data_IF_881253715210
#
_entry.id   IF_881253715210
#
_cell.length_a   1.000
_cell.length_b   1.000
_cell.length_c   1.000
_cell.angle_alpha   90.00
_cell.angle_beta   90.00
_cell.angle_gamma   90.00
#
_symmetry.space_group_name_H-M   'P 1'
#
loop_
_entity.id
_entity.type
_entity.pdbx_description
1 polymer ?
#
# COMPACT_ATOMS: atom_id res chain seq x y z
N UNK A 1 14.31 19.93 19.00
CA UNK A 1 13.65 19.46 17.79
C UNK A 1 13.70 18.17 17.82
N UNK A 2 12.88 16.83 18.27
CA UNK A 2 13.20 15.83 18.14
C UNK A 2 13.02 15.06 16.72
N UNK A 3 14.26 14.14 16.43
CA UNK A 3 14.44 13.79 15.75
C UNK A 3 14.04 12.45 15.21
N UNK A 4 14.04 11.59 14.29
CA UNK A 4 14.31 9.73 14.55
C UNK A 4 14.75 9.04 13.27
N UNK A 5 16.37 8.95 13.61
CA UNK A 5 16.99 8.61 12.14
C UNK A 5 17.45 7.10 12.43
N UNK A 6 16.79 6.58 10.98
CA UNK A 6 17.58 5.28 10.86
C UNK A 6 18.37 4.87 10.21
N UNK A 7 19.50 4.33 10.59
CA UNK A 7 20.69 3.89 9.79
C UNK A 7 21.06 2.34 9.64
N UNK A 8 21.20 2.04 8.24
CA UNK A 8 21.66 0.46 8.39
C UNK A 8 23.30 0.45 8.61
N UNK A 9 23.80 -0.99 8.96
CA UNK A 9 24.70 -1.21 9.37
C UNK A 9 24.95 -2.91 8.76
N UNK A 10 25.93 -2.05 7.82
CA UNK A 10 26.06 -3.80 6.83
C UNK A 10 27.71 -4.05 7.63
N UNK A 11 27.54 -5.09 7.68
CA UNK A 11 29.48 -6.63 7.83
C UNK A 11 30.01 -6.41 7.10
N UNK A 12 31.12 -6.46 6.91
CA UNK A 12 32.32 -6.47 6.62
C UNK A 12 32.40 -6.94 5.09
N UNK A 13 32.81 -6.75 4.29
CA UNK A 13 32.92 -7.69 2.73
C UNK A 13 33.41 -8.44 2.98
N UNK A 14 32.66 -9.94 2.20
CA UNK A 14 32.69 -10.95 2.22
C UNK A 14 31.92 -12.02 3.28
N UNK A 15 31.47 -11.27 4.04
CA UNK A 15 30.13 -11.75 5.03
C UNK A 15 29.04 -11.77 4.48
N UNK A 16 28.33 -13.09 4.27
CA UNK A 16 26.93 -13.08 3.09
C UNK A 16 25.70 -13.27 3.75
N UNK A 17 25.98 -13.50 5.48
CA UNK A 17 24.87 -13.71 6.13
C UNK A 17 25.48 -14.14 7.56
N UNK A 18 24.52 -13.33 8.86
CA UNK A 18 25.03 -13.73 9.96
C UNK A 18 24.27 -14.31 10.29
N UNK A 19 25.00 -15.46 11.06
CA UNK A 19 24.32 -16.93 11.67
C UNK A 19 23.27 -16.65 12.79
N UNK A 20 22.76 -17.13 13.80
CA UNK A 20 21.74 -16.98 14.69
C UNK A 20 22.48 -16.38 15.79
N UNK A 21 24.03 -16.46 16.23
CA UNK A 21 24.51 -16.79 17.32
C UNK A 21 25.58 -15.28 16.86
N UNK A 22 25.93 -14.90 15.81
CA UNK A 22 26.53 -13.63 14.87
C UNK A 22 25.13 -12.64 15.72
N UNK A 23 24.31 -12.96 14.76
CA UNK A 23 23.06 -11.70 14.96
C UNK A 23 22.48 -11.49 16.90
N UNK A 24 22.57 -12.06 17.44
CA UNK A 24 22.40 -12.13 18.83
C UNK A 24 23.85 -11.47 19.37
N UNK A 25 25.04 -11.79 19.10
CA UNK A 25 26.15 -11.06 19.64
C UNK A 25 26.43 -9.90 18.66
N UNK A 26 25.63 -9.39 17.59
CA UNK A 26 25.97 -7.95 17.41
C UNK A 26 24.59 -7.14 18.31
N UNK A 27 23.34 -7.48 18.06
CA UNK A 27 22.18 -7.14 18.68
C UNK A 27 23.11 -6.59 20.31
N UNK A 28 23.32 -7.70 20.91
CA UNK A 28 23.99 -7.43 22.58
C UNK A 28 24.99 -6.67 22.77
N UNK A 29 26.60 -6.37 21.25
CA UNK A 29 26.85 -5.00 21.48
C UNK A 29 26.38 -3.64 21.43
N UNK A 30 25.48 -3.86 20.41
CA UNK A 30 24.87 -2.55 19.64
C UNK A 30 24.16 -1.63 20.92
N UNK A 31 23.49 -2.71 21.58
CA UNK A 31 22.75 -2.49 22.49
C UNK A 31 23.18 -1.81 23.56
N UNK A 32 24.56 -2.46 23.66
CA UNK A 32 25.33 -2.26 25.14
C UNK A 32 26.16 -1.00 24.83
N UNK A 33 26.37 -0.50 23.85
CA UNK A 33 27.26 0.62 23.49
C UNK A 33 26.51 1.68 23.28
N UNK A 34 25.35 2.14 22.52
CA UNK A 34 24.19 3.37 22.81
C UNK A 34 23.64 3.15 23.52
N UNK A 35 23.47 2.15 25.03
CA UNK A 35 23.03 2.67 26.00
C UNK A 35 24.24 3.48 26.69
N UNK A 36 25.19 3.47 26.43
CA UNK A 36 26.11 4.11 26.93
C UNK A 36 26.05 6.16 26.57
N UNK A 37 25.52 5.92 25.38
CA UNK A 37 25.65 7.12 24.42
C UNK A 37 24.39 8.33 25.18
N UNK A 38 25.42 9.59 25.91
CA UNK A 38 24.34 10.52 26.41
C UNK A 38 24.07 12.04 25.47
N UNK A 39 25.29 11.73 24.62
CA UNK A 39 24.70 12.90 23.37
C UNK A 39 26.16 13.11 22.54
N UNK A 40 26.36 13.86 21.81
CA UNK A 40 27.25 14.03 20.70
C UNK A 40 27.18 15.10 20.54
N UNK A 41 28.77 15.72 20.00
CA UNK A 41 28.83 17.17 19.69
C UNK A 41 28.18 17.66 18.47
N UNK A 42 27.34 18.18 17.35
CA UNK A 42 27.34 18.63 16.39
C UNK A 42 28.77 19.76 15.81
N UNK A 43 28.02 19.55 14.66
CA UNK A 43 28.96 20.43 13.14
C UNK A 43 29.66 22.04 13.76
N UNK A 44 28.45 22.45 14.67
CA UNK A 44 28.83 23.91 15.52
C UNK A 44 29.36 23.53 16.76
N UNK A 45 29.78 22.85 17.42
CA UNK A 45 29.85 22.28 18.60
C UNK A 45 28.89 22.45 19.73
N UNK A 46 27.69 22.39 19.12
CA UNK A 46 26.19 22.22 19.57
C UNK A 46 25.97 20.82 19.76
N UNK A 47 25.50 20.80 21.62
CA UNK A 47 25.23 19.35 22.07
C UNK A 47 24.09 18.53 21.41
N UNK A 48 24.23 17.16 21.21
CA UNK A 48 22.80 16.86 20.26
C UNK A 48 22.64 15.49 21.33
N UNK A 49 21.69 16.21 21.82
CA UNK A 49 21.21 14.42 23.10
C UNK A 49 20.63 13.34 22.50
N UNK A 50 21.11 12.29 22.86
CA UNK A 50 20.53 10.98 22.19
C UNK A 50 19.46 10.67 23.36
N UNK A 51 17.93 10.39 22.81
CA UNK A 51 16.89 10.57 23.51
C UNK A 51 16.26 9.15 23.71
N UNK A 52 16.47 8.16 22.39
CA UNK A 52 16.16 6.84 23.07
C UNK A 52 17.12 6.48 21.54
N UNK A 53 16.79 4.98 21.59
CA UNK A 53 17.74 4.04 20.23
C UNK A 53 16.81 2.38 20.36
N UNK A 54 16.55 2.31 19.38
CA UNK A 54 16.25 0.83 19.15
C UNK A 54 17.18 0.18 17.98
N UNK A 55 17.71 -1.16 17.79
CA UNK A 55 18.30 -2.23 17.41
C UNK A 55 17.53 -3.42 16.94
N UNK A 56 17.43 -2.91 15.50
CA UNK A 56 16.76 -4.45 14.96
C UNK A 56 18.21 -5.31 13.98
N UNK A 57 18.42 -6.60 14.52
CA UNK A 57 19.43 -7.26 13.93
C UNK A 57 18.88 -8.45 12.97
N UNK A 58 19.42 -8.23 11.42
CA UNK A 58 18.80 -10.05 10.53
C UNK A 58 19.91 -10.43 9.80
N UNK A 59 19.68 -11.26 9.15
CA UNK A 59 20.92 -12.09 8.37
C UNK A 59 21.58 -11.22 7.78
N UNK A 60 21.33 -10.10 7.24
CA UNK A 60 22.36 -9.42 6.45
C UNK A 60 23.19 -7.68 7.14
N UNK A 61 22.99 -7.90 8.45
CA UNK A 61 22.95 -6.18 8.99
C UNK A 61 22.50 -6.04 9.95
N UNK A 62 22.28 -5.09 10.41
CA UNK A 62 21.40 -4.44 11.70
C UNK A 62 20.82 -3.49 10.96
N UNK A 63 19.76 -3.15 11.54
CA UNK A 63 19.12 -1.51 11.37
C UNK A 63 19.26 -0.48 12.71
N UNK A 64 19.31 0.19 12.88
CA UNK A 64 19.25 1.40 14.04
C UNK A 64 19.07 2.36 13.85
N UNK A 65 17.59 2.55 14.40
CA UNK A 65 17.01 3.94 15.14
C UNK A 65 17.40 4.75 16.32
N UNK A 66 17.70 6.06 15.92
CA UNK A 66 17.96 6.91 17.16
C UNK A 66 16.89 8.05 17.47
N UNK A 67 16.60 7.90 18.27
CA UNK A 67 16.04 9.26 18.59
C UNK A 67 16.81 10.56 19.34
N UNK A 68 16.85 11.68 18.77
CA UNK A 68 17.72 12.75 19.16
C UNK A 68 17.24 14.33 19.14
N UNK A 69 17.58 14.54 19.94
CA UNK A 69 17.23 16.37 20.28
C UNK A 69 18.13 17.58 19.41
N UNK A 70 18.25 17.71 18.34
CA UNK A 70 18.89 18.76 17.16
C UNK A 70 18.12 19.64 16.91
N UNK A 71 19.19 20.50 16.57
CA UNK A 71 18.68 21.89 16.10
C UNK A 71 17.95 21.87 14.69
N UNK A 72 18.36 20.87 13.79
CA UNK A 72 17.99 20.63 12.37
C UNK A 72 18.17 19.34 12.19
N UNK A 73 17.34 18.43 10.83
CA UNK A 73 17.63 17.70 10.58
C UNK A 73 18.78 17.04 9.85
N UNK A 74 19.56 17.85 9.16
CA UNK A 74 20.93 17.91 9.05
C UNK A 74 21.78 17.40 10.06
N UNK A 75 21.81 18.22 11.13
CA UNK A 75 22.85 18.08 12.27
C UNK A 75 22.18 16.61 13.26
N UNK A 76 20.32 16.36 12.89
CA UNK A 76 20.56 15.09 13.16
C UNK A 76 21.28 13.80 12.70
N UNK A 77 20.94 13.94 11.19
CA UNK A 77 21.38 12.95 10.62
C UNK A 77 23.20 12.48 10.83
N UNK A 78 23.94 13.91 10.76
CA UNK A 78 25.58 14.14 11.08
C UNK A 78 25.93 13.47 12.58
N UNK A 79 24.98 13.74 13.57
CA UNK A 79 24.93 13.13 14.74
C UNK A 79 24.88 11.80 14.71
N UNK A 80 23.83 10.96 14.13
CA UNK A 80 23.79 9.81 14.00
C UNK A 80 24.63 9.20 13.52
N UNK A 81 24.97 9.56 12.26
CA UNK A 81 26.08 9.09 11.75
C UNK A 81 27.48 8.97 12.59
N UNK A 82 27.68 10.12 12.95
CA UNK A 82 29.25 9.91 14.35
C UNK A 82 28.50 9.43 15.05
N UNK A 83 27.72 8.94 16.15
CA UNK A 83 27.57 7.89 16.89
C UNK A 83 28.01 6.49 16.42
N UNK A 84 27.19 6.63 15.79
CA UNK A 84 27.52 5.16 14.94
C UNK A 84 28.74 4.72 14.69
N UNK A 85 29.52 6.05 13.63
CA UNK A 85 30.47 5.69 12.99
C UNK A 85 31.91 5.84 14.23
N UNK A 86 31.52 5.83 15.42
CA UNK A 86 32.52 6.14 16.56
C UNK A 86 32.42 4.68 17.59
N UNK A 87 31.16 4.27 17.96
CA UNK A 87 30.99 3.43 17.99
C UNK A 87 31.30 2.01 17.71
N UNK A 88 31.75 1.81 15.93
CA UNK A 88 32.30 1.00 15.53
C UNK A 88 33.43 0.74 15.05
N UNK A 89 34.33 2.08 15.57
CA UNK A 89 35.48 2.49 15.50
C UNK A 89 35.78 2.08 17.09
N UNK A 90 35.57 2.31 18.35
CA UNK A 90 35.65 1.68 19.54
C UNK A 90 35.21 0.25 19.55
N UNK A 91 34.86 -0.40 19.05
CA UNK A 91 34.97 -1.46 19.44
C UNK A 91 35.67 -2.44 18.38
N UNK A 92 36.66 -3.06 18.96
CA UNK A 92 37.14 -4.28 17.82
C UNK A 92 36.60 -5.59 16.88
N UNK A 93 35.29 -6.00 17.64
CA UNK A 93 34.45 -6.77 17.21
C UNK A 93 33.51 -6.10 16.30
N UNK A 94 33.52 -4.71 15.75
CA UNK A 94 32.59 -4.21 14.90
C UNK A 94 33.73 -4.03 13.40
N UNK A 95 34.85 -4.22 13.98
CA UNK A 95 35.99 -3.86 12.71
C UNK A 95 35.53 -4.16 11.23
N UNK A 96 35.58 -3.47 10.52
CA UNK A 96 34.98 -3.46 8.73
C UNK A 96 33.84 -3.11 8.62
N UNK A 97 32.73 -3.36 9.82
CA UNK A 97 30.68 -2.95 9.26
C UNK A 97 31.23 -1.21 8.84
N UNK A 98 29.86 -0.57 8.57
CA UNK A 98 29.95 0.30 7.34
C UNK A 98 28.41 0.68 7.83
N UNK A 99 28.41 2.00 8.10
CA UNK A 99 27.07 2.78 8.03
C UNK A 99 26.36 2.76 6.99
N UNK A 100 25.37 2.73 6.47
CA UNK A 100 24.45 2.93 5.05
C UNK A 100 23.71 3.52 5.21
N UNK A 101 23.44 5.12 4.68
CA UNK A 101 23.13 5.99 4.38
C UNK A 101 21.66 6.28 5.64
N UNK A 102 22.11 7.11 6.31
CA UNK A 102 20.76 7.63 7.60
C UNK A 102 20.13 8.25 6.89
N UNK A 103 19.29 7.91 7.43
CA UNK A 103 17.45 8.33 6.26
C UNK A 103 16.63 8.83 7.78
N UNK A 104 16.74 10.08 7.68
CA UNK A 104 15.49 10.78 8.83
C UNK A 104 14.11 10.47 8.72
N UNK A 105 13.33 9.56 9.44
CA UNK A 105 12.06 9.52 9.31
C UNK A 105 11.50 10.62 10.58
N UNK A 106 10.36 11.55 9.75
CA UNK A 106 9.58 12.34 10.68
C UNK A 106 9.60 11.62 11.60
N UNK A 107 9.13 11.79 12.92
CA UNK A 107 8.33 11.58 14.32
C UNK A 107 7.22 12.39 13.67
N UNK A 108 6.17 11.57 14.63
CA UNK A 108 4.51 11.68 14.26
C UNK A 108 4.41 12.94 15.14
N UNK A 109 5.05 13.09 16.20
CA UNK A 109 5.14 14.35 16.22
C UNK A 109 6.03 15.89 15.85
N UNK A 110 6.35 15.56 15.22
CA UNK A 110 7.34 16.43 14.16
C UNK A 110 6.12 16.39 13.02
N UNK A 111 5.85 15.59 13.30
CA UNK A 111 4.81 16.04 11.67
C UNK A 111 3.83 16.66 12.05
N UNK A 112 2.74 16.54 13.14
CA UNK A 112 2.08 17.13 13.84
C UNK A 112 2.45 18.33 14.14
N UNK A 113 3.69 18.87 14.41
CA UNK A 113 4.27 20.28 14.84
C UNK A 113 4.27 21.21 13.21
N UNK A 114 4.91 20.33 12.47
CA UNK A 114 4.70 21.32 10.93
C UNK A 114 3.65 21.48 10.55
N UNK A 115 2.46 20.49 11.05
CA UNK A 115 1.53 20.81 11.07
C UNK A 115 1.05 21.99 11.20
N UNK A 116 1.16 22.32 12.16
CA UNK A 116 0.65 23.15 13.48
C UNK A 116 1.37 24.96 12.89
N UNK A 117 2.75 24.77 12.78
CA UNK A 117 3.14 25.78 12.03
C UNK A 117 2.92 26.49 10.88
N UNK A 118 2.44 24.88 10.12
CA UNK A 118 1.97 25.65 8.65
C UNK A 118 0.72 26.40 8.50
N UNK A 119 0.22 26.65 10.13
CA UNK A 119 -1.26 27.26 9.89
C UNK A 119 -2.03 26.35 10.20
N UNK A 120 -1.84 24.97 10.22
CA UNK A 120 -3.25 23.72 10.68
C UNK A 120 -2.98 23.55 11.98
N UNK A 121 -4.48 24.65 12.70
CA UNK A 121 -4.52 23.97 13.82
C UNK A 121 -4.75 22.46 14.01
N UNK A 122 -4.54 22.11 15.20
CA UNK A 122 -5.08 20.59 15.11
C UNK A 122 -6.51 20.14 14.96
N UNK A 123 -6.24 19.34 13.89
CA UNK A 123 -8.59 19.45 13.17
C UNK A 123 -9.39 19.09 14.25
N UNK A 124 -10.14 19.50 14.99
CA UNK A 124 -11.27 19.22 15.44
C UNK A 124 -12.23 19.05 13.92
N UNK A 125 -12.69 17.78 13.93
CA UNK A 125 -13.04 17.33 13.08
C UNK A 125 -14.29 18.03 12.52
N UNK A 126 -13.38 18.84 11.25
CA UNK A 126 -14.73 19.43 10.47
C UNK A 126 -14.37 19.10 9.19
N UNK A 127 -14.97 18.01 8.63
CA UNK A 127 -14.69 17.34 7.37
C UNK A 127 -14.41 17.83 6.06
N UNK A 128 -13.49 19.11 5.87
CA UNK A 128 -13.02 19.90 4.77
C UNK A 128 -11.35 18.95 4.44
N UNK A 129 -11.71 18.51 3.36
CA UNK A 129 -10.59 17.75 2.38
C UNK A 129 -9.37 19.17 2.61
N UNK A 130 -8.29 18.95 3.52
CA UNK A 130 -7.05 19.58 3.58
C UNK A 130 -6.63 20.14 2.20
N UNK A 131 -6.26 21.16 1.29
CA UNK A 131 -6.20 21.26 -0.33
C UNK A 131 -4.72 21.21 -0.19
N UNK A 132 -3.66 21.49 0.55
CA UNK A 132 -2.46 21.44 0.73
C UNK A 132 -1.85 19.51 0.45
N UNK A 133 -2.73 19.10 1.20
CA UNK A 133 -2.50 17.14 1.12
C UNK A 133 -2.98 17.34 -0.22
N UNK A 134 -3.82 17.22 -0.60
CA UNK A 134 -4.19 16.85 -1.63
C UNK A 134 -3.65 17.20 -2.60
N UNK A 135 -2.94 18.45 -2.85
CA UNK A 135 -1.65 18.85 -3.96
C UNK A 135 -0.47 18.35 -3.80
N UNK A 136 -0.20 18.17 -2.13
CA UNK A 136 1.03 17.35 -2.51
C UNK A 136 1.23 15.73 -2.54
N UNK A 137 -0.10 14.86 -2.76
CA UNK A 137 -0.56 13.95 -3.48
C UNK A 137 -0.70 14.17 -4.79
N UNK A 138 -1.60 14.73 -5.78
CA UNK A 138 -1.30 15.51 -7.07
C UNK A 138 -0.21 15.43 -7.28
N UNK A 139 0.90 16.42 -6.85
CA UNK A 139 1.98 16.77 -7.14
C UNK A 139 2.99 15.54 -7.24
N UNK A 140 3.35 14.50 -6.31
CA UNK A 140 3.58 13.33 -6.43
C UNK A 140 3.08 11.54 -7.35
N UNK A 141 1.61 12.11 -7.90
CA UNK A 141 1.21 11.71 -8.99
C UNK A 141 1.47 12.05 -10.60
N UNK A 142 1.86 13.46 -10.35
CA UNK A 142 2.31 14.68 -11.64
C UNK A 142 3.63 13.97 -11.76
N UNK A 143 4.71 12.89 -11.54
CA UNK A 143 6.05 12.76 -11.33
C UNK A 143 6.49 12.99 -12.77
N UNK A 144 7.23 13.87 -12.88
CA UNK A 144 8.05 14.63 -14.07
C UNK A 144 8.22 13.40 -15.51
N UNK A 145 7.37 12.59 -15.68
CA UNK A 145 7.99 11.89 -17.00
C UNK A 145 7.53 12.13 -18.15
N UNK A 146 8.06 13.04 -19.37
CA UNK A 146 7.23 13.22 -20.43
C UNK A 146 5.85 12.44 -21.03
N UNK A 147 5.40 12.84 -21.15
CA UNK A 147 3.99 11.95 -21.47
C UNK A 147 4.22 10.83 -22.61
N UNK A 148 4.41 9.59 -22.50
CA UNK A 148 4.87 9.06 -23.42
C UNK A 148 3.37 8.25 -24.29
N UNK A 149 4.46 8.29 -25.69
CA UNK A 149 3.29 7.84 -26.87
C UNK A 149 2.93 7.09 -26.67
N UNK A 150 1.33 6.23 -27.71
CA UNK A 150 1.09 5.15 -27.66
C UNK A 150 2.04 4.17 -27.73
N UNK A 151 2.79 4.20 -28.71
CA UNK A 151 4.00 3.10 -29.40
C UNK A 151 4.74 3.02 -28.40
N UNK A 152 5.20 3.71 -27.60
CA UNK A 152 5.98 3.90 -26.22
C UNK A 152 5.38 2.99 -25.03
N UNK A 153 3.57 2.87 -24.93
CA UNK A 153 2.98 2.43 -24.10
C UNK A 153 2.74 0.88 -24.73
N UNK A 154 2.53 1.31 -26.03
CA UNK A 154 1.95 -0.43 -26.65
C UNK A 154 3.33 -1.42 -26.30
N UNK A 155 4.74 -0.89 -26.23
CA UNK A 155 6.05 -1.41 -26.01
C UNK A 155 6.26 -1.91 -24.16
N UNK A 156 5.79 -0.93 -23.79
CA UNK A 156 6.04 -1.42 -22.37
C UNK A 156 4.82 -2.48 -22.24
N UNK A 157 3.47 -2.11 -22.25
CA UNK A 157 2.29 -3.38 -21.73
C UNK A 157 2.42 -4.45 -22.18
N UNK A 158 3.27 -4.39 -23.21
CA UNK A 158 3.69 -6.01 -24.16
C UNK A 158 4.84 -6.86 -23.21
N UNK A 159 6.11 -5.43 -22.42
CA UNK A 159 6.71 -6.27 -21.47
C UNK A 159 6.11 -7.41 -20.21
N UNK A 160 5.10 -5.64 -19.88
CA UNK A 160 4.05 -6.63 -18.36
C UNK A 160 3.65 -7.91 -18.88
N UNK A 161 2.75 -8.36 -20.19
CA UNK A 161 1.81 -9.57 -20.54
C UNK A 161 2.64 -10.89 -20.15
N UNK A 162 3.85 -10.71 -20.30
CA UNK A 162 4.83 -12.27 -19.61
C UNK A 162 4.12 -12.18 -18.36
N UNK A 163 4.23 -11.33 -17.41
CA UNK A 163 4.11 -11.69 -16.03
C UNK A 163 2.72 -11.94 -15.58
N UNK A 164 1.64 -12.00 -16.44
CA UNK A 164 0.57 -12.73 -16.16
C UNK A 164 0.84 -14.73 -16.51
N UNK A 165 0.62 -15.23 -15.08
CA UNK A 165 1.04 -16.23 -15.72
C UNK A 165 -0.04 -17.46 -15.41
N UNK A 166 -1.45 -16.73 -14.72
CA UNK A 166 -2.41 -17.47 -14.34
C UNK A 166 -3.22 -17.80 -15.75
N UNK A 167 -3.12 -16.82 -16.73
CA UNK A 167 -4.05 -16.99 -18.19
C UNK A 167 -2.96 -16.56 -19.20
N UNK A 168 -2.86 -17.60 -20.09
CA UNK A 168 -2.75 -17.03 -21.30
C UNK A 168 -3.19 -16.14 -22.26
N UNK A 169 -2.11 -15.27 -22.94
CA UNK A 169 -3.27 -13.83 -23.54
C UNK A 169 -4.47 -14.29 -24.57
N UNK A 170 -4.44 -15.98 -25.21
CA UNK A 170 -5.84 -16.32 -26.09
C UNK A 170 -6.90 -16.43 -24.68
N UNK A 171 -6.42 -16.50 -23.70
CA UNK A 171 -7.84 -16.41 -22.71
C UNK A 171 -8.86 -15.40 -22.37
N UNK A 172 -7.91 -13.98 -23.02
CA UNK A 172 -8.80 -13.15 -22.95
C UNK A 172 -10.14 -12.95 -24.03
N UNK A 173 -9.75 -13.05 -25.33
CA UNK A 173 -10.60 -13.18 -26.63
C UNK A 173 -10.14 -14.07 -27.58
N UNK A 174 -10.62 -15.40 -27.64
CA UNK A 174 -10.43 -16.22 -28.36
C UNK A 174 -10.80 -15.63 -29.95
N UNK A 175 -9.90 -15.69 -31.05
CA UNK A 175 -9.95 -15.30 -32.55
C UNK A 175 -9.33 -13.78 -32.13
N UNK A 176 -9.75 -13.50 -31.41
CA UNK A 176 -8.79 -12.09 -31.64
C UNK A 176 -7.25 -11.97 -31.72
N UNK A 177 -6.86 -10.71 -32.98
CA UNK A 177 -5.25 -10.41 -33.05
C UNK A 177 -4.74 -10.74 -31.82
N UNK A 178 -3.43 -12.02 -31.85
CA UNK A 178 -2.48 -12.10 -30.90
C UNK A 178 -1.63 -11.02 -30.16
N UNK A 179 -1.58 -9.65 -30.83
CA UNK A 179 -1.29 -8.64 -30.09
C UNK A 179 -2.29 -7.56 -29.22
N UNK A 180 -3.51 -8.23 -29.55
CA UNK A 180 -4.20 -7.26 -28.89
C UNK A 180 -4.70 -7.87 -27.45
N UNK A 181 -4.43 -9.17 -27.55
CA UNK A 181 -4.68 -10.40 -26.10
C UNK A 181 -3.57 -9.70 -25.65
N UNK A 182 -2.15 -9.87 -26.61
CA UNK A 182 -1.14 -9.68 -25.26
C UNK A 182 -1.23 -8.08 -24.76
N UNK A 183 -2.08 -7.53 -25.10
CA UNK A 183 -1.96 -5.57 -24.91
C UNK A 183 -2.66 -5.77 -23.46
N UNK A 184 -3.74 -6.36 -23.67
CA UNK A 184 -5.06 -6.60 -22.37
C UNK A 184 -4.44 -7.31 -21.44
N UNK A 185 -3.81 -8.31 -21.70
CA UNK A 185 -2.82 -9.36 -20.60
C UNK A 185 -2.07 -8.07 -20.06
N UNK A 186 -0.66 -7.18 -20.76
CA UNK A 186 0.22 -6.19 -20.29
C UNK A 186 -0.28 -5.26 -19.37
N UNK A 187 -1.88 -4.75 -19.80
CA UNK A 187 -2.57 -3.58 -19.39
C UNK A 187 -3.19 -4.35 -17.97
N UNK A 188 -3.65 -5.37 -17.98
CA UNK A 188 -3.65 -6.24 -16.35
C UNK A 188 -2.81 -5.80 -15.53
N UNK A 189 -1.72 -6.88 -15.79
CA UNK A 189 -0.71 -6.27 -14.83
C UNK A 189 -0.01 -5.03 -14.43
N UNK A 190 -0.22 -4.29 -15.54
CA UNK A 190 0.21 -2.68 -15.48
C UNK A 190 -0.97 -2.18 -14.32
N UNK A 191 -1.86 -2.61 -14.27
CA UNK A 191 -3.46 -2.48 -13.62
C UNK A 191 -3.02 -2.70 -12.27
N UNK A 192 -2.75 -3.74 -12.23
CA UNK A 192 -2.39 -4.13 -10.21
C UNK A 192 -1.21 -3.39 -9.97
N UNK A 193 -0.28 -2.46 -10.97
CA UNK A 193 0.53 -2.18 -9.63
C UNK A 193 -0.39 -0.70 -9.39
N UNK A 194 -1.12 0.55 -10.00
CA UNK A 194 -1.64 1.09 -10.74
C UNK A 194 -2.57 1.29 -8.98
N UNK A 195 -3.68 0.20 -8.88
CA UNK A 195 -4.37 -0.01 -8.35
C UNK A 195 -3.91 -0.17 -6.87
N UNK A 196 -2.86 -1.00 -6.53
CA UNK A 196 -1.61 -1.22 -5.37
C UNK A 196 -1.61 0.49 -4.86
N UNK A 197 -0.70 0.92 -5.69
CA UNK A 197 -0.22 2.72 -5.46
C UNK A 197 -1.71 3.10 -4.98
N UNK A 198 -3.10 3.11 -5.52
CA UNK A 198 -3.66 4.35 -5.39
C UNK A 198 -4.36 3.76 -4.39
N UNK A 199 -4.52 2.72 -3.92
CA UNK A 199 -4.96 2.01 -2.36
C UNK A 199 -4.47 2.23 -1.32
N UNK A 200 -2.73 2.52 -1.62
CA UNK A 200 -2.14 3.23 -0.48
C UNK A 200 -2.20 4.64 -0.38
N UNK A 201 -2.07 5.39 -1.89
CA UNK A 201 -2.53 6.86 -1.49
C UNK A 201 -4.48 7.14 -0.52
N UNK A 202 -5.36 5.79 -1.35
CA UNK A 202 -6.20 6.21 -0.43
C UNK A 202 -6.60 6.03 0.75
N UNK A 203 -5.59 4.77 1.35
CA UNK A 203 -5.90 4.64 2.62
C UNK A 203 -5.10 5.74 3.82
N UNK A 204 -4.01 6.45 2.83
CA UNK A 204 -3.22 7.71 3.60
C UNK A 204 -4.66 8.67 3.26
N UNK A 205 -5.18 9.15 2.69
CA UNK A 205 -5.92 10.14 2.72
C UNK A 205 -7.02 9.59 3.83
N UNK A 206 -7.76 8.31 3.58
CA UNK A 206 -8.60 8.17 4.72
C UNK A 206 -8.29 8.24 6.43
N UNK A 207 -7.13 7.75 6.27
CA UNK A 207 -6.47 7.46 7.75
C UNK A 207 -5.86 9.00 8.36
N UNK A 208 -5.68 9.93 7.94
CA UNK A 208 -5.21 11.36 7.86
C UNK A 208 -6.52 12.17 8.26
N UNK A 209 -7.80 12.44 7.52
CA UNK A 209 -9.09 12.56 7.40
C UNK A 209 -9.81 12.06 8.25
N UNK A 210 -9.33 10.74 9.06
CA UNK A 210 -10.51 9.61 10.23
C UNK A 210 -12.18 9.93 9.24
N UNK A 211 -11.97 9.59 8.28
CA UNK A 211 -12.98 9.44 7.15
C UNK A 211 -13.31 8.08 7.00
N UNK A 212 -14.72 7.83 5.77
CA UNK A 212 -14.67 6.71 5.00
C UNK A 212 -14.90 7.17 4.02
N UNK A 213 -14.72 6.85 2.91
CA UNK A 213 -15.23 6.64 1.77
C UNK A 213 -16.27 7.95 0.62
N UNK A 214 -17.49 7.71 1.76
CA UNK A 214 -18.89 8.11 1.73
C UNK A 214 -18.47 9.76 2.11
N UNK A 215 -17.45 10.28 2.60
CA UNK A 215 -17.39 11.61 3.41
C UNK A 215 -15.99 12.15 2.64
N UNK A 216 -15.25 11.59 2.10
CA UNK A 216 -14.12 11.71 1.54
C UNK A 216 -14.38 12.32 0.02
N UNK A 217 -13.20 13.37 -0.34
CA UNK A 217 -13.44 13.74 -1.74
C UNK A 217 -12.31 13.47 -2.61
N UNK A 218 -12.10 12.54 -3.73
CA UNK A 218 -10.82 12.87 -4.36
C UNK A 218 -10.34 11.44 -4.15
N UNK A 219 -10.82 10.50 -3.96
CA UNK A 219 -9.94 9.01 -3.84
C UNK A 219 -10.15 8.37 -5.47
N UNK A 220 -8.86 7.77 -5.13
CA UNK A 220 -8.31 7.30 -6.61
C UNK A 220 -9.38 5.88 -6.97
N UNK A 221 -9.28 4.83 -5.91
CA UNK A 221 -9.83 3.72 -6.84
C UNK A 221 -10.76 3.21 -5.84
N UNK A 222 -10.64 3.44 -4.36
CA UNK A 222 -11.33 2.99 -3.01
C UNK A 222 -13.38 3.82 -3.86
N UNK A 223 -13.01 4.60 -4.35
CA UNK A 223 -14.56 5.39 -4.37
C UNK A 223 -15.25 4.61 -5.80
N UNK A 224 -14.65 3.84 -6.33
CA UNK A 224 -14.93 2.98 -7.75
C UNK A 224 -15.47 1.60 -6.59
N UNK A 225 -15.62 1.18 -5.26
CA UNK A 225 -16.24 0.32 -4.86
C UNK A 225 -17.84 0.58 -4.61
N UNK A 226 -18.17 -1.06 -4.75
CA UNK A 226 -19.86 -0.82 -4.58
C UNK A 226 -20.21 0.34 -3.77
N UNK A 227 -21.05 1.06 -3.63
CA UNK A 227 -21.61 2.69 -3.31
C UNK A 227 -22.58 1.94 -1.89
N UNK A 228 -23.13 0.92 -1.75
CA UNK A 228 -23.75 0.42 -0.65
C UNK A 228 -23.20 0.18 0.86
N UNK A 229 -22.05 -0.06 0.83
CA UNK A 229 -21.15 -0.10 1.71
C UNK A 229 -20.12 1.35 1.74
N UNK A 230 -20.09 2.05 1.10
CA UNK A 230 -19.29 3.06 1.07
C UNK A 230 -18.91 3.66 2.25
N UNK A 231 -19.82 4.52 2.95
CA UNK A 231 -19.77 4.81 4.88
C UNK A 231 -19.00 3.58 5.61
N UNK A 232 -18.68 2.55 5.22
CA UNK A 232 -17.76 1.53 5.72
C UNK A 232 -16.44 1.09 5.53
N UNK A 233 -16.32 2.03 4.49
CA UNK A 233 -14.58 2.32 3.97
C UNK A 233 -13.93 2.73 4.52
N UNK A 234 -13.03 2.72 5.84
CA UNK A 234 -12.39 3.33 6.34
C UNK A 234 -10.81 3.09 5.97
N UNK A 235 -9.83 3.69 6.79
CA UNK A 235 -8.86 2.98 6.77
C UNK A 235 -8.00 1.54 6.90
N UNK A 236 -8.81 1.23 8.38
CA UNK A 236 -9.04 -0.05 8.09
C UNK A 236 -9.41 -0.87 7.36
N UNK A 237 -10.59 -0.45 6.62
CA UNK A 237 -10.96 -1.48 5.56
C UNK A 237 -10.05 -1.44 4.54
N UNK A 238 -9.02 -0.32 3.94
CA UNK A 238 -8.55 -0.10 2.62
C UNK A 238 -7.06 -0.68 2.88
N UNK A 239 -6.91 -0.63 4.31
CA UNK A 239 -5.69 -1.73 4.68
C UNK A 239 -6.05 -3.65 4.32
N UNK A 240 -7.11 -3.87 4.78
CA UNK A 240 -7.78 -5.31 4.62
C UNK A 240 -7.87 -5.02 3.17
N UNK A 241 -8.24 -4.62 2.19
CA UNK A 241 -8.49 -4.57 0.92
C UNK A 241 -7.30 -4.72 0.20
N UNK A 242 -5.98 -4.32 0.65
CA UNK A 242 -5.02 -4.04 -0.21
C UNK A 242 -4.29 -5.58 0.37
N UNK A 243 -4.51 -6.36 1.34
CA UNK A 243 -3.85 -7.36 1.54
C UNK A 243 -4.45 -8.37 0.82
N UNK A 244 -6.04 -8.47 0.11
CA UNK A 244 -7.05 -9.35 -0.48
C UNK A 244 -6.56 -8.67 -2.00
N UNK A 245 -6.34 -7.53 -2.12
CA UNK A 245 -5.98 -7.53 -3.66
C UNK A 245 -4.87 -7.85 -3.81
N UNK A 246 -3.43 -7.66 -3.17
CA UNK A 246 -2.14 -8.56 -2.94
C UNK A 246 -2.52 -10.11 -3.19
N UNK A 247 -3.06 -10.71 -2.90
CA UNK A 247 -3.46 -12.09 -2.38
C UNK A 247 -3.42 -12.61 -4.00
N UNK A 248 -4.49 -11.91 -4.78
CA UNK A 248 -5.24 -11.86 -6.39
C UNK A 248 -4.23 -11.82 -7.26
N UNK A 249 -3.22 -10.54 -6.80
CA UNK A 249 -2.10 -10.11 -7.89
C UNK A 249 -1.56 -11.31 -7.68
N UNK A 250 -0.91 -11.51 -6.82
CA UNK A 250 0.38 -12.68 -6.10
C UNK A 250 -0.25 -14.15 -7.42
N UNK A 251 -1.55 -14.51 -7.45
CA UNK A 251 -2.41 -15.67 -8.06
C UNK A 251 -2.59 -15.25 -9.63
N UNK A 252 -2.72 -13.97 -10.23
CA UNK A 252 -2.57 -13.77 -11.48
C UNK A 252 -1.08 -13.78 -11.81
N UNK A 253 -0.22 -13.41 -11.49
CA UNK A 253 1.31 -13.64 -11.56
C UNK A 253 2.09 -15.14 -11.22
N UNK A 254 1.00 -16.06 -10.57
CA UNK A 254 1.46 -17.88 -10.28
C UNK A 254 0.46 -18.05 -11.73
N UNK A 255 1.56 -19.62 -11.99
CA UNK A 255 0.88 -20.13 -12.93
C UNK A 255 -1.01 -21.25 -12.80
N UNK A 256 -0.51 -21.00 -10.91
CA UNK A 256 -1.54 -22.25 -10.54
C UNK A 256 -2.91 -21.40 -10.21
N UNK A 257 -3.43 -20.73 -10.97
CA UNK A 257 -4.87 -20.06 -10.77
C UNK A 257 -5.56 -20.51 -9.85
N UNK A 258 -6.31 -19.56 -8.94
CA UNK A 258 -7.47 -20.21 -8.09
C UNK A 258 -8.00 -18.58 -8.01
N UNK A 259 -9.31 -18.52 -8.51
CA UNK A 259 -10.46 -17.68 -8.47
C UNK A 259 -10.85 -17.23 -6.88
N UNK A 260 -11.73 -15.84 -7.17
CA UNK A 260 -11.60 -14.81 -6.00
C UNK A 260 -11.53 -16.24 -5.12
N UNK A 261 -11.47 -16.40 -3.83
CA UNK A 261 -11.85 -16.65 -2.32
C UNK A 261 -13.29 -15.99 -1.44
N UNK A 262 -12.78 -14.59 -1.75
CA UNK A 262 -13.49 -13.93 -1.00
C UNK A 262 -14.49 -12.66 -1.84
N UNK A 263 -15.37 -12.30 -1.24
CA UNK A 263 -16.02 -10.66 -2.10
C UNK A 263 -14.81 -9.69 -2.35
N UNK A 264 -13.97 -9.57 -1.27
CA UNK A 264 -13.15 -8.14 -1.56
C UNK A 264 -12.04 -8.88 -2.79
N UNK A 265 -11.46 -10.14 -2.45
CA UNK A 265 -10.47 -10.24 -3.58
C UNK A 265 -11.26 -10.57 -4.93
N UNK A 266 -12.66 -10.50 -5.40
CA UNK A 266 -13.61 -10.37 -6.26
C UNK A 266 -13.61 -8.71 -6.97
N UNK A 267 -13.91 -8.02 -5.85
CA UNK A 267 -13.76 -6.32 -6.02
C UNK A 267 -12.18 -6.18 -6.46
N UNK A 268 -10.90 -6.39 -5.83
CA UNK A 268 -10.07 -6.26 -6.59
C UNK A 268 -9.56 -6.48 -7.92
N UNK A 269 -10.15 -7.56 -8.27
CA UNK A 269 -10.12 -8.38 -9.68
C UNK A 269 -10.65 -7.39 -10.54
N UNK A 270 -12.23 -6.88 -10.13
CA UNK A 270 -12.90 -6.26 -10.94
C UNK A 270 -11.99 -4.73 -11.15
N UNK A 271 -11.65 -3.96 -10.22
CA UNK A 271 -10.86 -2.95 -10.22
C UNK A 271 -9.79 -3.14 -10.98
N UNK A 272 -8.82 -4.26 -10.87
CA UNK A 272 -7.81 -4.61 -11.72
C UNK A 272 -8.07 -4.84 -13.02
N UNK A 273 -9.21 -4.97 -13.50
CA UNK A 273 -10.07 -4.99 -15.09
C UNK A 273 -10.52 -3.41 -14.98
N UNK A 274 -11.10 -2.61 -14.59
CA UNK A 274 -11.05 -1.48 -14.58
C UNK A 274 -10.09 -0.89 -15.17
N UNK A 275 -9.10 -0.15 -13.77
CA UNK A 275 -7.98 0.40 -14.65
C UNK A 275 -7.65 -0.21 -15.24
N UNK A 276 -7.23 -1.44 -16.07
CA UNK A 276 -6.64 -2.17 -17.56
C UNK A 276 -7.19 -1.80 -18.30
N UNK A 277 -8.47 -1.32 -18.22
CA UNK A 277 -9.72 -0.38 -19.90
C UNK A 277 -9.44 0.69 -20.12
N UNK A 278 -9.14 1.17 -18.61
CA UNK A 278 -8.82 2.95 -19.05
C UNK A 278 -8.03 3.35 -19.07
N UNK A 279 -6.42 2.46 -18.87
CA UNK A 279 -5.02 2.21 -19.27
C UNK A 279 -5.15 2.38 -20.88
N UNK A 280 -5.95 1.55 -21.41
CA UNK A 280 -6.03 0.86 -22.88
C UNK A 280 -6.84 1.96 -23.58
N UNK A 281 -7.78 2.70 -22.86
CA UNK A 281 -8.62 4.26 -23.58
C UNK A 281 -7.14 4.96 -23.86
N UNK A 282 -6.76 5.77 -22.66
CA UNK A 282 -5.68 6.85 -22.33
C UNK A 282 -5.32 6.98 -22.57
N UNK A 283 -3.73 5.73 -23.43
CA UNK A 283 -3.52 5.37 -23.76
C UNK A 283 -3.64 5.49 -25.84
N UNK A 284 -4.82 5.77 -26.02
CA UNK A 284 -5.10 4.93 -27.28
C UNK A 284 -5.13 4.22 -28.03
N UNK A 285 -4.72 2.59 -27.26
CA UNK A 285 -4.15 1.93 -28.20
C UNK A 285 -5.57 0.81 -27.78
N UNK A 286 -6.51 1.01 -27.36
CA UNK A 286 -8.21 0.40 -27.53
C UNK A 286 -8.89 1.12 -26.89
N UNK A 287 -10.31 1.45 -27.36
CA UNK A 287 -11.52 2.24 -26.94
C UNK A 287 -11.83 1.33 -25.59
N UNK A 288 -12.54 2.07 -25.03
CA UNK A 288 -13.85 1.29 -24.01
C UNK A 288 -14.40 -0.07 -24.35
N UNK A 289 -15.36 0.89 -25.38
CA UNK A 289 -16.48 -0.28 -25.60
C UNK A 289 -15.27 -1.69 -26.75
N UNK A 290 -14.37 -1.26 -27.47
CA UNK A 290 -13.21 -2.37 -27.77
C UNK A 290 -12.68 -2.98 -27.00
N UNK A 291 -12.19 -2.80 -25.91
CA UNK A 291 -11.72 -3.40 -24.99
C UNK A 291 -12.71 -4.26 -23.98
N UNK A 292 -14.21 -3.88 -23.84
CA UNK A 292 -15.40 -4.68 -23.23
C UNK A 292 -15.17 -6.37 -23.65
N UNK A 293 -14.93 -6.46 -25.10
CA UNK A 293 -15.30 -7.99 -25.25
C UNK A 293 -14.31 -9.02 -24.76
N UNK A 294 -13.45 -8.34 -24.78
CA UNK A 294 -11.62 -8.85 -24.22
C UNK A 294 -11.85 -9.32 -22.68
N UNK A 295 -12.39 -8.27 -21.82
CA UNK A 295 -12.24 -8.79 -20.12
C UNK A 295 -13.69 -9.08 -19.79
N UNK A 296 -14.53 -9.44 -20.53
CA UNK A 296 -15.88 -10.07 -20.42
C UNK A 296 -15.21 -11.31 -20.59
N UNK A 297 -14.54 -11.79 -21.63
CA UNK A 297 -14.22 -13.59 -21.55
C UNK A 297 -13.24 -13.79 -20.78
N UNK A 298 -12.40 -13.27 -20.57
CA UNK A 298 -11.61 -13.03 -19.43
C UNK A 298 -11.99 -13.17 -18.00
N UNK A 299 -13.39 -12.13 -17.51
CA UNK A 299 -13.86 -12.20 -16.34
C UNK A 299 -14.52 -13.72 -15.86
N UNK A 300 -15.31 -13.94 -17.63
CA UNK A 300 -16.17 -15.37 -17.22
C UNK A 300 -15.54 -16.77 -16.50
N UNK A 301 -14.16 -16.52 -16.51
CA UNK A 301 -13.12 -17.50 -16.37
C UNK A 301 -12.46 -17.07 -14.58
N UNK A 302 -12.39 -15.67 -14.89
CA UNK A 302 -11.18 -15.47 -13.50
C UNK A 302 -12.06 -15.43 -12.40
N UNK A 303 -13.57 -15.38 -12.52
CA UNK A 303 -14.62 -14.87 -11.29
C UNK A 303 -14.99 -16.18 -10.85
N UNK A 304 -15.15 -17.07 -11.51
CA UNK A 304 -15.70 -18.57 -11.42
C UNK A 304 -17.44 -18.15 -11.12
N UNK A 305 -17.54 -18.35 -9.83
CA UNK A 305 -19.27 -18.31 -9.50
C UNK A 305 -19.37 -17.23 -8.78
N UNK A 306 -18.39 -15.97 -8.46
CA UNK A 306 -18.66 -15.05 -7.82
C UNK A 306 -18.79 -14.04 -8.50
N UNK A 307 -20.03 -13.13 -8.50
CA UNK A 307 -20.65 -12.13 -9.31
C UNK A 307 -20.44 -10.92 -8.47
N UNK A 308 -19.58 -10.04 -8.03
CA UNK A 308 -18.82 -8.36 -7.30
C UNK A 308 -20.77 -7.75 -8.04
N UNK A 309 -20.86 -7.88 -9.48
CA UNK A 309 -21.55 -7.18 -10.10
C UNK A 309 -22.87 -6.58 -9.35
N UNK A 310 -23.39 -7.66 -8.59
CA UNK A 310 -24.88 -7.43 -7.92
C UNK A 310 -24.69 -6.30 -6.89
N UNK A 311 -23.52 -5.97 -6.17
CA UNK A 311 -23.34 -4.96 -5.12
C UNK A 311 -23.81 -3.63 -5.70
N UNK A 312 -22.74 -3.19 -6.91
CA UNK A 312 -23.07 -2.44 -7.85
C UNK A 312 -24.44 -1.78 -8.11
N UNK A 313 -25.18 -3.03 -7.94
CA UNK A 313 -26.71 -2.67 -8.72
C UNK A 313 -27.68 -2.34 -7.22
N UNK A 314 -27.10 -2.66 -5.88
CA UNK A 314 -28.01 -2.51 -4.51
C UNK A 314 -28.13 -0.95 -4.21
N UNK A 315 -29.84 -0.59 -4.50
CA UNK A 315 -29.98 0.27 -4.23
C UNK A 315 -30.18 0.24 -2.50
N UNK A 316 -29.22 1.58 -1.68
CA UNK A 316 -29.18 2.23 -0.54
C UNK A 316 -30.60 2.50 -0.01
N UNK A 317 -31.29 1.77 0.57
CA UNK A 317 -32.68 2.97 0.55
C UNK A 317 -32.20 4.03 1.81
N UNK A 318 -32.25 5.16 1.38
CA UNK A 318 -32.20 6.61 2.49
C UNK A 318 -32.73 6.26 3.21
N UNK A 319 -32.37 5.98 4.83
CA UNK A 319 -33.19 5.88 5.53
C UNK A 319 -33.84 7.45 6.32
N UNK A 320 -34.95 7.42 6.01
CA UNK A 320 -35.74 8.81 6.22
C UNK A 320 -36.28 8.61 7.66
N UNK A 321 -35.98 7.50 8.47
CA UNK A 321 -36.01 7.06 9.54
C UNK A 321 -37.84 6.21 9.65
N UNK A 322 -38.51 6.30 8.70
CA UNK A 322 -39.36 5.62 8.34
C UNK A 322 -39.68 4.03 8.36
N UNK A 323 -40.62 3.30 9.16
CA UNK A 323 -40.79 2.27 9.31
C UNK A 323 -40.50 0.90 7.91
N UNK A 324 -41.14 1.39 6.79
CA UNK A 324 -40.84 0.61 5.43
C UNK A 324 -39.65 0.73 5.14
N UNK A 325 -38.80 2.22 5.28
CA UNK A 325 -37.76 1.61 4.45
C UNK A 325 -36.93 1.08 5.35
N UNK A 326 -37.02 0.84 6.23
CA UNK A 326 -36.00 0.38 7.69
C UNK A 326 -36.18 -1.07 7.32
N UNK A 327 -37.49 -1.75 6.90
CA UNK A 327 -37.68 -2.95 6.45
C UNK A 327 -37.10 -3.17 5.42
N UNK A 328 -37.57 -2.72 3.92
CA UNK A 328 -36.45 -2.95 2.82
C UNK A 328 -35.05 -2.90 2.71
N UNK A 329 -34.51 -1.68 3.85
CA UNK A 329 -32.90 -1.95 3.91
C UNK A 329 -32.82 -3.55 4.58
N UNK A 330 -33.40 -3.69 5.93
CA UNK A 330 -33.81 -5.18 6.57
C UNK A 330 -33.58 -6.46 5.52
N UNK A 331 -34.77 -6.39 4.55
CA UNK A 331 -34.57 -7.13 3.39
C UNK A 331 -33.64 -7.41 2.37
N UNK A 332 -33.54 -6.09 2.03
CA UNK A 332 -31.89 -6.30 0.91
C UNK A 332 -30.69 -6.61 1.47
N UNK A 333 -30.44 -6.45 3.53
CA UNK A 333 -29.10 -6.89 3.83
C UNK A 333 -29.37 -8.30 3.75
N UNK A 334 -30.77 -9.37 4.15
CA UNK A 334 -30.55 -10.43 4.58
C UNK A 334 -30.50 -11.07 3.35
N UNK A 335 -31.09 -10.43 1.90
CA UNK A 335 -30.48 -11.12 0.50
C UNK A 335 -29.34 -11.03 0.51
N UNK A 336 -28.49 -9.93 0.50
CA UNK A 336 -27.03 -10.23 0.62
C UNK A 336 -26.45 -11.03 1.45
N UNK A 337 -26.87 -11.36 2.91
CA UNK A 337 -26.61 -12.14 3.47
C UNK A 337 -26.31 -13.65 3.28
N UNK A 338 -28.12 -14.01 2.58
CA UNK A 338 -27.75 -14.92 2.03
C UNK A 338 -26.90 -15.85 0.84
N UNK A 339 -26.86 -14.56 0.11
CA UNK A 339 -25.87 -15.12 -1.23
C UNK A 339 -24.36 -15.09 -0.37
N UNK A 340 -24.13 -14.38 0.53
CA UNK A 340 -22.99 -14.34 1.07
C UNK A 340 -21.93 -12.84 1.01
N UNK A 341 -22.61 -11.70 0.67
CA UNK A 341 -22.39 -10.73 0.10
C UNK A 341 -22.78 -9.61 1.05
N UNK A 342 -22.80 -9.84 1.91
CA UNK A 342 -23.01 -8.85 3.09
C UNK A 342 -21.66 -8.22 3.24
N UNK A 343 -21.62 -6.70 4.06
CA UNK A 343 -20.44 -6.34 4.48
C UNK A 343 -19.21 -7.13 5.34
N UNK A 344 -19.93 -7.96 6.38
CA UNK A 344 -19.30 -8.67 7.24
C UNK A 344 -18.89 -9.95 6.74
N UNK A 345 -18.92 -10.07 5.60
CA UNK A 345 -18.52 -11.88 5.17
C UNK A 345 -17.61 -11.09 3.65
N UNK A 346 -17.10 -10.12 3.85
CA UNK A 346 -16.60 -9.73 2.58
C UNK A 346 -14.83 -10.32 2.31
N UNK A 347 -14.22 -10.45 3.52
CA UNK A 347 -12.93 -11.16 4.10
C UNK A 347 -12.90 -12.33 4.40
N UNK A 348 -14.54 -13.23 4.15
CA UNK A 348 -14.03 -14.54 4.58
C UNK A 348 -14.21 -15.45 3.54
N UNK A 349 -13.20 -16.43 3.98
CA UNK A 349 -13.38 -17.67 2.38
C UNK A 349 -14.55 -18.38 2.57
N UNK A 350 -14.77 -18.23 0.75
CA UNK A 350 -16.10 -19.34 0.86
C UNK A 350 -15.96 -20.75 0.35
N UNK A 351 -14.64 -20.83 0.19
CA UNK A 351 -14.15 -22.21 0.19
C UNK A 351 -14.04 -22.98 1.14
N UNK A 352 -14.19 -22.82 2.96
CA UNK A 352 -14.29 -23.11 3.77
C UNK A 352 -12.53 -23.25 4.50
N UNK A 353 -11.69 -23.21 3.72
CA UNK A 353 -10.12 -23.23 4.17
C UNK A 353 -9.84 -22.38 5.02
N UNK A 354 -9.50 -22.77 6.41
CA UNK A 354 -9.11 -21.83 7.70
C UNK A 354 -7.94 -20.73 7.09
N UNK A 355 -7.12 -20.96 6.19
CA UNK A 355 -5.70 -19.90 6.05
C UNK A 355 -5.91 -18.48 5.36
N UNK A 356 -6.11 -17.20 7.10
CA UNK A 356 -6.52 -16.18 6.30
C UNK A 356 -5.47 -15.56 7.12
N UNK A 357 -5.12 -14.19 6.79
CA UNK A 357 -3.87 -13.21 6.92
C UNK A 357 -4.04 -12.61 8.43
N UNK A 358 -3.44 -12.66 9.53
CA UNK A 358 -4.15 -12.67 10.50
C UNK A 358 -4.26 -10.67 11.15
N UNK A 359 -3.95 -9.71 10.08
CA UNK A 359 -5.00 -8.52 10.24
C UNK A 359 -6.23 -8.64 9.24
N UNK A 360 -6.37 -9.87 8.37
CA UNK A 360 -8.19 -9.56 8.25
C UNK A 360 -9.04 -9.93 9.43
N UNK A 361 -10.30 -9.07 9.86
CA UNK A 361 -10.94 -8.81 10.65
C UNK A 361 -11.33 -10.18 10.97
N UNK A 362 -11.20 -10.77 12.20
CA UNK A 362 -12.11 -11.79 12.59
C UNK A 362 -13.20 -11.55 13.63
N UNK A 363 -14.24 -12.15 12.58
CA UNK A 363 -15.75 -12.22 13.56
C UNK A 363 -16.67 -12.95 12.71
#
# INVERSE_FOLDING_TARGET
MDYSVSAELEPPVGVTELDALQQEGVASILDRHLALVEGVSGPDGTSIDVLDFHVAVHSRGANVVLSLEAPSLMAAENAAASVLNEMISENELLTGWLVTNPEVQLTEDEFNERLAAAGLESVESNGEVQPELSAAVEEALEGQQPAMTADQWRTELLKFAPQLRAFSPRDFAPGQPEELNRLASGALVHAIRVVTDEIFYDELALAINNATVADAIGLLVLEELPPCYDHRYDSAFARAFLLASSMVATRLTSPDWRPPRTVAEALALQLFINEARVVLEATELLSWDGSEPLFAEFSRQAFAELNPAELYEVEVPVTDGGAESSARAKQTEAGLRAHGLAYEQWFIPRDGAAGMHPYLPFE
#
